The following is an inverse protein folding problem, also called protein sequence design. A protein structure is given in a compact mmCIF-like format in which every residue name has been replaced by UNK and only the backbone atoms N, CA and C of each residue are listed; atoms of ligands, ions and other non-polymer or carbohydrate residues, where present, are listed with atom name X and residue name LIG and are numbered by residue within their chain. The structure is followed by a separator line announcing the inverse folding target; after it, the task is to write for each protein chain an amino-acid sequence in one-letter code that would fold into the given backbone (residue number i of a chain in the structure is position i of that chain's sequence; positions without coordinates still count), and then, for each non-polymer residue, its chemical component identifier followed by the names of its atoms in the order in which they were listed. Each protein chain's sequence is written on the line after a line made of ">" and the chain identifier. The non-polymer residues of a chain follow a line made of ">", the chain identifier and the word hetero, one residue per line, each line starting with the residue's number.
data_IF_394963271948
#
_entry.id   IF_394963271948
#
_cell.length_a   1.000
_cell.length_b   1.000
_cell.length_c   1.000
_cell.angle_alpha   90.00
_cell.angle_beta   90.00
_cell.angle_gamma   90.00
#
_symmetry.space_group_name_H-M   'P 1'
#
loop_
_entity.id
_entity.type
_entity.pdbx_description
1 polymer ?
#
# COMPACT_ATOMS: atom_id res chain seq x y z
N UNK A 1 56.66 -17.12 9.98
CA UNK A 1 55.24 -16.88 11.18
C UNK A 1 54.31 -15.52 10.43
N UNK A 2 53.38 -15.65 10.14
CA UNK A 2 52.48 -14.94 9.87
C UNK A 2 50.92 -15.10 9.38
N UNK A 3 50.58 -14.46 10.84
CA UNK A 3 49.00 -15.06 11.21
C UNK A 3 48.07 -14.39 9.94
N UNK A 4 46.98 -15.73 9.81
CA UNK A 4 45.77 -15.00 9.01
C UNK A 4 44.62 -14.41 9.38
N UNK A 5 44.56 -13.52 9.42
CA UNK A 5 43.14 -12.63 10.04
C UNK A 5 42.21 -12.95 9.13
N UNK A 6 41.38 -14.19 9.56
CA UNK A 6 39.83 -14.75 8.68
C UNK A 6 38.73 -13.58 9.09
N UNK A 7 38.80 -12.05 8.74
CA UNK A 7 37.90 -10.99 9.01
C UNK A 7 36.34 -11.83 8.93
N UNK A 8 35.62 -12.54 9.61
CA UNK A 8 34.30 -12.86 9.93
C UNK A 8 33.33 -11.87 9.19
N UNK A 9 33.20 -12.01 7.81
CA UNK A 9 31.85 -11.19 7.33
C UNK A 9 30.73 -11.22 8.47
N UNK A 10 30.21 -10.59 8.86
CA UNK A 10 29.08 -10.83 10.50
C UNK A 10 27.52 -10.71 9.29
N UNK A 11 27.25 -11.39 8.96
CA UNK A 11 25.80 -11.84 7.98
C UNK A 11 24.87 -10.87 8.77
N UNK A 12 24.34 -9.58 8.09
CA UNK A 12 23.33 -8.67 8.71
C UNK A 12 22.18 -10.16 8.60
N UNK A 13 21.39 -10.24 9.89
CA UNK A 13 20.17 -11.18 9.70
C UNK A 13 19.20 -10.48 8.86
N UNK A 14 18.94 -11.26 8.08
CA UNK A 14 17.87 -10.72 6.87
C UNK A 14 16.40 -10.44 7.85
N UNK A 15 15.55 -9.77 8.00
CA UNK A 15 15.14 -9.67 8.38
C UNK A 15 13.41 -10.46 8.19
N UNK A 16 13.07 -11.36 9.01
CA UNK A 16 12.43 -12.61 9.21
C UNK A 16 10.76 -12.04 8.77
N UNK A 17 10.68 -11.24 7.63
CA UNK A 17 8.95 -10.81 7.39
C UNK A 17 7.83 -11.52 7.87
N UNK A 18 7.28 -11.69 9.22
CA UNK A 18 6.44 -12.50 9.21
C UNK A 18 5.42 -12.10 8.57
N UNK A 19 4.64 -12.99 7.25
CA UNK A 19 3.42 -12.93 6.91
C UNK A 19 2.88 -12.44 7.67
N UNK A 20 2.32 -10.99 7.10
CA UNK A 20 0.89 -10.92 7.87
C UNK A 20 -0.33 -11.74 8.00
N UNK A 21 -1.16 -12.28 8.72
CA UNK A 21 -2.01 -12.57 8.80
C UNK A 21 -3.47 -12.78 8.37
N UNK A 22 -3.49 -11.90 7.69
CA UNK A 22 -4.15 -10.77 6.60
C UNK A 22 -3.86 -10.65 5.43
N UNK A 23 -4.25 -10.54 4.18
CA UNK A 23 -3.43 -10.52 3.05
C UNK A 23 -3.48 -8.75 3.13
N UNK A 24 -2.12 -8.32 2.88
CA UNK A 24 -1.87 -6.59 2.55
C UNK A 24 -2.97 -5.89 1.93
N UNK A 25 -3.45 -6.50 0.48
CA UNK A 25 -4.57 -6.32 -0.32
C UNK A 25 -6.08 -6.21 0.45
N UNK A 26 -6.27 -6.97 1.07
CA UNK A 26 -7.56 -7.01 1.26
C UNK A 26 -7.65 -5.77 2.76
N UNK A 27 -6.58 -6.09 3.62
CA UNK A 27 -6.58 -4.92 4.32
C UNK A 27 -6.58 -3.43 4.16
N UNK A 28 -5.84 -3.23 2.90
CA UNK A 28 -6.40 -1.89 1.89
C UNK A 28 -7.45 -1.98 1.90
N UNK A 29 -7.89 -2.55 1.04
CA UNK A 29 -9.50 -2.22 0.10
C UNK A 29 -10.54 -1.89 1.76
N UNK A 30 -10.41 -2.57 2.83
CA UNK A 30 -11.27 -3.02 3.99
C UNK A 30 -11.06 -1.15 4.62
N UNK A 31 -9.55 -0.53 4.71
CA UNK A 31 -9.21 0.99 5.37
C UNK A 31 -10.07 1.65 4.55
N UNK A 32 -9.90 1.51 2.90
CA UNK A 32 -10.40 2.60 2.15
C UNK A 32 -12.26 2.74 1.85
N UNK A 33 -12.19 1.61 2.44
CA UNK A 33 -13.93 1.39 2.40
C UNK A 33 -14.10 2.07 3.37
N UNK A 34 -13.85 1.98 4.94
CA UNK A 34 -13.97 2.60 5.87
C UNK A 34 -13.86 3.85 5.60
N UNK A 35 -12.85 4.28 4.97
CA UNK A 35 -12.44 5.60 4.93
C UNK A 35 -13.87 6.39 3.98
N UNK A 36 -13.82 5.76 3.07
CA UNK A 36 -15.52 6.18 2.71
C UNK A 36 -16.29 6.43 3.21
N UNK A 37 -16.58 5.41 4.52
CA UNK A 37 -17.80 5.64 5.40
C UNK A 37 -17.58 6.70 6.54
N UNK A 38 -16.84 6.99 6.69
CA UNK A 38 -16.03 8.04 7.60
C UNK A 38 -16.80 9.43 7.30
N UNK A 39 -16.63 9.42 6.02
CA UNK A 39 -17.07 10.96 4.97
C UNK A 39 -16.14 12.06 5.52
N UNK A 40 -14.72 12.01 5.71
CA UNK A 40 -14.35 13.35 6.92
C UNK A 40 -13.71 14.50 6.04
N UNK A 41 -13.94 14.48 4.66
CA UNK A 41 -14.12 15.60 3.50
C UNK A 41 -15.26 16.51 3.56
N UNK A 42 -16.37 15.55 3.44
CA UNK A 42 -17.91 16.44 3.73
C UNK A 42 -18.29 16.83 4.80
N UNK A 43 -17.27 16.34 6.16
CA UNK A 43 -17.63 16.91 7.46
C UNK A 43 -16.31 18.44 7.89
N UNK A 44 -15.10 18.37 6.45
CA UNK A 44 -14.63 19.62 6.53
C UNK A 44 -13.27 19.28 7.04
N UNK A 45 -12.99 17.78 7.65
CA UNK A 45 -11.84 17.39 7.57
C UNK A 45 -10.80 16.64 6.39
N UNK A 46 -10.33 17.91 5.49
CA UNK A 46 -10.01 17.36 4.02
C UNK A 46 -8.87 16.83 4.25
N UNK A 47 -7.97 17.83 5.32
CA UNK A 47 -6.22 17.19 5.73
C UNK A 47 -6.23 15.76 5.70
N UNK A 48 -7.26 15.72 7.01
CA UNK A 48 -6.91 14.23 7.58
C UNK A 48 -7.53 13.00 6.42
N UNK A 49 -8.82 13.40 6.03
CA UNK A 49 -8.72 12.78 5.11
C UNK A 49 -7.65 12.00 3.88
N UNK A 50 -6.91 12.98 3.29
CA UNK A 50 -6.10 12.42 2.21
C UNK A 50 -4.79 12.29 3.32
N UNK A 51 -4.25 12.27 4.66
CA UNK A 51 -3.60 12.00 5.12
C UNK A 51 -3.54 10.71 5.23
N UNK A 52 -4.82 9.77 6.24
CA UNK A 52 -5.35 8.66 5.65
C UNK A 52 -5.38 7.90 4.57
N UNK A 53 -5.89 8.38 3.77
CA UNK A 53 -5.75 7.65 2.42
C UNK A 53 -4.22 7.63 1.73
N UNK A 54 -3.51 8.34 2.08
CA UNK A 54 -2.06 8.70 1.51
C UNK A 54 -1.64 7.45 2.71
N UNK A 55 -1.88 7.52 3.68
CA UNK A 55 -0.80 6.33 4.64
C UNK A 55 -1.47 4.53 4.69
N UNK A 56 -2.80 4.56 3.91
CA UNK A 56 -3.29 3.69 3.97
C UNK A 56 -2.64 3.19 2.36
N UNK A 57 -2.33 3.33 1.38
CA UNK A 57 -1.36 3.25 -0.07
C UNK A 57 -0.10 2.83 0.41
N UNK A 58 0.20 4.31 0.95
CA UNK A 58 1.86 3.65 1.12
C UNK A 58 1.97 1.99 2.56
N UNK A 59 1.18 2.04 3.68
CA UNK A 59 1.13 1.07 3.73
C UNK A 59 1.18 -0.60 3.27
N UNK A 60 0.00 -0.39 2.25
CA UNK A 60 -0.38 -1.57 0.92
C UNK A 60 0.90 -1.54 0.49
N UNK A 61 1.72 -0.59 -0.41
CA UNK A 61 2.93 -0.46 -1.03
C UNK A 61 3.88 -1.61 -0.52
N UNK A 62 4.30 -1.27 1.05
CA UNK A 62 5.16 -1.74 1.83
C UNK A 62 5.12 -2.91 1.87
N UNK A 63 3.78 -3.49 2.41
CA UNK A 63 3.06 -4.44 3.09
C UNK A 63 3.35 -5.52 1.81
N UNK A 64 2.84 -5.04 0.15
CA UNK A 64 3.00 -6.37 -0.97
C UNK A 64 4.01 -5.92 -1.36
N UNK A 65 4.74 -5.03 -1.36
CA UNK A 65 5.61 -5.19 -2.47
C UNK A 65 7.52 -5.07 -1.94
N UNK A 66 7.33 -4.82 -0.55
CA UNK A 66 8.55 -4.34 0.08
C UNK A 66 9.21 -3.03 -0.24
N UNK A 67 8.43 -2.33 -0.79
CA UNK A 67 8.84 -0.91 -0.60
C UNK A 67 8.39 -0.10 0.29
N UNK A 68 10.14 0.56 0.73
CA UNK A 68 9.81 1.54 2.05
C UNK A 68 8.58 2.73 1.93
N UNK A 69 7.62 2.51 1.71
CA UNK A 69 6.66 3.91 0.65
C UNK A 69 6.08 4.46 2.11
N UNK A 70 6.24 3.76 3.38
CA UNK A 70 5.61 5.33 4.82
C UNK A 70 6.54 6.58 4.79
N UNK A 71 8.13 6.31 4.63
CA UNK A 71 8.95 7.00 5.17
C UNK A 71 9.81 7.42 3.35
N UNK A 72 9.59 6.98 2.41
CA UNK A 72 9.74 7.86 1.01
C UNK A 72 8.45 9.11 0.32
N UNK A 73 9.21 9.46 -0.61
CA UNK A 73 8.53 10.91 -0.95
C UNK A 73 7.72 10.04 -2.09
N UNK A 74 6.61 11.13 -2.67
CA UNK A 74 5.50 10.98 -3.93
C UNK A 74 6.45 10.61 -4.76
N UNK A 75 7.30 11.26 -5.70
CA UNK A 75 8.68 10.83 -6.39
C UNK A 75 9.04 9.18 -6.52
N UNK A 76 9.49 9.25 -5.05
CA UNK A 76 10.22 8.24 -4.78
C UNK A 76 9.60 7.01 -5.17
N UNK A 77 8.49 6.87 -4.51
CA UNK A 77 7.35 5.77 -4.20
C UNK A 77 7.15 5.49 -5.73
N UNK A 78 6.84 6.29 -6.67
CA UNK A 78 6.78 6.18 -8.17
C UNK A 78 7.56 5.61 -8.77
N UNK A 79 8.77 5.96 -8.48
CA UNK A 79 10.07 5.25 -8.95
C UNK A 79 10.49 3.91 -8.40
N UNK A 80 10.05 3.60 -6.54
CA UNK A 80 9.89 2.42 -6.68
C UNK A 80 8.86 1.32 -7.50
N UNK A 81 8.32 1.82 -7.38
CA UNK A 81 6.82 0.64 -8.04
C UNK A 81 6.99 0.53 -9.17
N UNK A 82 7.49 1.56 -10.44
CA UNK A 82 7.86 0.76 -11.71
C UNK A 82 8.57 -0.35 -12.03
N UNK A 83 9.59 -0.83 -11.24
CA UNK A 83 10.07 -1.78 -11.82
C UNK A 83 8.92 -3.31 -11.08
N UNK A 84 8.04 -3.04 -11.04
CA UNK A 84 6.97 -3.94 -10.36
C UNK A 84 6.22 -4.55 -12.17
N UNK A 85 6.16 -3.42 -12.82
CA UNK A 85 5.16 -3.43 -13.96
C UNK A 85 4.17 -3.23 -14.12
N UNK A 86 3.31 -2.78 -12.87
CA UNK A 86 2.06 -2.71 -12.54
C UNK A 86 1.82 -1.66 -13.92
N UNK A 87 0.64 -1.24 -14.29
CA UNK A 87 0.03 -0.94 -15.50
C UNK A 87 0.05 1.00 -14.98
N UNK A 88 0.79 1.17 -16.62
CA UNK A 88 1.07 2.59 -16.28
C UNK A 88 -0.09 3.23 -16.39
N UNK A 89 -1.39 3.14 -16.21
CA UNK A 89 -2.32 3.69 -15.92
C UNK A 89 -2.99 4.06 -14.61
N UNK A 90 -2.88 2.52 -13.87
CA UNK A 90 -2.79 2.81 -12.53
C UNK A 90 -1.75 3.29 -11.48
N UNK A 91 -0.94 3.30 -12.29
CA UNK A 91 0.50 4.30 -11.67
C UNK A 91 0.64 5.65 -11.36
N UNK A 92 -0.02 6.15 -12.65
CA UNK A 92 -0.45 7.81 -13.19
C UNK A 92 -1.72 7.84 -12.71
N UNK A 93 -2.66 7.18 -12.14
CA UNK A 93 -3.47 7.54 -11.42
C UNK A 93 -3.16 7.64 -9.63
N UNK A 94 -2.43 6.74 -9.64
CA UNK A 94 -1.80 6.68 -7.85
C UNK A 94 -1.07 8.75 -7.71
N UNK A 95 -0.38 8.61 -9.18
CA UNK A 95 0.75 9.46 -8.89
C UNK A 95 -0.77 10.85 -8.55
N UNK A 96 -1.15 11.18 -9.73
CA UNK A 96 -2.32 12.29 -9.56
C UNK A 96 -2.79 11.96 -8.32
N UNK A 97 -3.15 11.25 -7.41
CA UNK A 97 -4.29 11.11 -5.86
C UNK A 97 -3.06 11.85 -5.02
N UNK A 98 -1.66 11.03 -5.05
CA UNK A 98 -0.64 11.24 -4.10
C UNK A 98 -0.53 13.33 -4.32
N UNK A 99 -0.32 13.60 -5.65
CA UNK A 99 0.32 15.06 -5.55
C UNK A 99 -1.08 15.92 -5.24
N UNK A 100 -2.12 15.43 -5.10
CA UNK A 100 -3.28 16.30 -4.79
C UNK A 100 -3.31 16.29 -3.19
N UNK A 101 -2.82 15.10 -2.59
CA UNK A 101 -2.97 14.83 -0.92
C UNK A 101 -1.60 15.68 -0.98
N UNK A 102 -0.66 15.69 -1.29
CA UNK A 102 0.81 16.89 -0.70
C UNK A 102 0.07 18.33 -0.59
N UNK A 103 -0.59 19.07 -2.02
CA UNK A 103 -0.75 20.09 -2.21
C UNK A 103 -1.80 20.60 -0.83
N UNK A 104 -3.04 19.58 -0.30
CA UNK A 104 -3.50 19.63 0.67
C UNK A 104 -2.86 19.67 1.63
N UNK A 105 -2.06 18.48 1.89
CA UNK A 105 -1.44 18.63 3.41
C UNK A 105 -0.41 20.05 3.61
N UNK A 106 0.23 20.82 2.81
CA UNK A 106 1.30 21.56 2.69
C UNK A 106 1.23 23.05 1.71
N UNK A 107 0.23 23.00 0.99
CA UNK A 107 -0.38 24.08 0.34
C UNK A 107 -1.58 24.59 0.77
N UNK A 108 -2.42 23.80 1.34
CA UNK A 108 -3.81 24.36 1.97
C UNK A 108 -4.80 24.10 0.57
N UNK A 109 -4.49 23.13 -0.25
CA UNK A 109 -5.17 22.91 -1.40
C UNK A 109 -7.19 23.03 -0.97
N UNK A 110 -8.04 23.29 -1.68
CA UNK A 110 -9.41 22.73 -2.04
C UNK A 110 -9.49 21.77 -3.00
N UNK A 111 -9.43 20.55 -2.95
CA UNK A 111 -9.98 20.19 -4.08
C UNK A 111 -11.35 20.03 -3.84
N UNK A 112 -11.81 19.94 -5.27
CA UNK A 112 -13.23 19.62 -5.59
C UNK A 112 -13.95 18.39 -5.20
N UNK A 113 -15.34 18.35 -4.74
CA UNK A 113 -15.69 17.17 -4.16
C UNK A 113 -15.64 16.24 -5.08
N UNK A 114 -15.54 16.53 -6.66
CA UNK A 114 -15.62 15.35 -7.54
C UNK A 114 -13.96 14.77 -7.64
N UNK A 115 -13.35 15.46 -7.25
CA UNK A 115 -11.70 14.73 -6.65
C UNK A 115 -11.34 14.18 -5.88
N UNK A 116 -12.19 14.66 -4.99
CA UNK A 116 -11.97 13.66 -3.56
C UNK A 116 -12.63 11.64 -3.78
N UNK A 117 -13.16 12.29 -4.71
CA UNK A 117 -13.94 10.79 -4.72
C UNK A 117 -12.93 9.61 -5.77
N UNK A 118 -12.56 10.72 -7.03
CA UNK A 118 -11.88 10.47 -8.40
C UNK A 118 -10.75 9.97 -7.45
N UNK A 119 -9.83 10.61 -6.27
CA UNK A 119 -8.67 10.11 -5.41
C UNK A 119 -9.24 8.67 -4.97
N UNK A 120 -9.91 8.73 -4.42
CA UNK A 120 -10.33 7.36 -3.44
C UNK A 120 -10.42 6.20 -4.39
N UNK A 121 -11.21 6.37 -5.52
CA UNK A 121 -11.70 5.31 -6.21
C UNK A 121 -10.22 5.18 -7.06
N UNK A 122 -9.47 5.88 -7.43
CA UNK A 122 -8.07 5.57 -8.36
C UNK A 122 -7.47 4.91 -7.01
N UNK A 123 -6.89 5.12 -6.20
CA UNK A 123 -6.59 4.62 -5.27
C UNK A 123 -6.89 3.08 -5.13
N UNK A 124 -8.22 2.81 -4.72
CA UNK A 124 -8.98 1.23 -4.54
C UNK A 124 -8.26 1.05 -6.29
N UNK A 125 -8.43 1.13 -7.43
CA UNK A 125 -8.43 0.79 -8.58
C UNK A 125 -6.80 0.32 -8.66
N UNK A 126 -5.59 1.40 -7.95
CA UNK A 126 -4.43 0.90 -7.76
C UNK A 126 -4.16 -0.04 -6.78
N UNK A 127 -4.94 -0.68 -5.91
CA UNK A 127 -5.02 -1.50 -5.08
C UNK A 127 -5.41 -2.78 -5.64
N UNK A 128 -6.53 -2.86 -6.55
CA UNK A 128 -6.93 -3.68 -7.29
C UNK A 128 -5.82 -4.61 -8.40
N UNK A 129 -6.03 -3.44 -9.19
CA UNK A 129 -4.74 -3.59 -10.46
C UNK A 129 -3.38 -4.28 -10.00
N UNK A 130 -2.40 -3.80 -9.17
CA UNK A 130 -1.63 -4.21 -8.64
C UNK A 130 -1.35 -5.24 -7.87
N UNK A 131 -2.55 -5.32 -7.11
CA UNK A 131 -2.65 -6.75 -6.45
C UNK A 131 -2.57 -8.03 -7.95
N UNK A 132 -3.55 -7.54 -8.71
CA UNK A 132 -3.84 -8.83 -9.79
C UNK A 132 -2.62 -8.74 -10.49
N UNK A 133 -2.04 -7.81 -11.17
CA UNK A 133 -0.26 -7.87 -11.41
C UNK A 133 0.64 -8.61 -10.47
N UNK A 134 0.25 -8.33 -9.46
CA UNK A 134 1.68 -9.40 -8.62
C UNK A 134 1.32 -10.77 -8.49
N UNK A 135 -0.14 -10.78 -8.13
CA UNK A 135 -0.60 -12.13 -8.65
C UNK A 135 0.18 -13.27 -10.21
N UNK A 136 -0.44 -12.16 -10.85
CA UNK A 136 0.25 -12.85 -12.66
C UNK A 136 1.40 -13.37 -12.38
N UNK A 137 2.24 -12.41 -12.10
CA UNK A 137 4.13 -12.69 -11.48
C UNK A 137 4.13 -13.95 -10.68
N UNK A 138 3.30 -14.19 -9.73
CA UNK A 138 3.39 -15.42 -8.91
C UNK A 138 3.05 -16.52 -9.32
N UNK A 139 3.82 -17.75 -9.57
CA UNK A 139 3.26 -18.83 -9.75
C UNK A 139 2.04 -19.24 -8.65
N UNK A 140 0.43 -19.63 -8.57
CA UNK A 140 -0.32 -19.66 -7.58
C UNK A 140 -0.05 -20.74 -6.20
N UNK A 141 0.72 -19.89 -5.29
CA UNK A 141 0.30 -20.24 -3.83
C UNK A 141 -1.51 -20.41 -3.50
N UNK A 142 -1.50 -21.64 -3.65
CA UNK A 142 -3.14 -21.90 -3.49
C UNK A 142 -3.96 -21.68 -2.03
N UNK A 143 -4.57 -20.32 -1.66
CA UNK A 143 -4.97 -20.25 -0.78
C UNK A 143 -6.15 -21.12 -0.44
N UNK A 144 -6.00 -22.35 0.41
CA UNK A 144 -6.34 -23.08 0.72
C UNK A 144 -7.40 -22.40 1.67
N UNK A 145 -8.69 -22.16 1.54
CA UNK A 145 -9.60 -21.57 2.79
C UNK A 145 -9.52 -21.94 3.84
N UNK A 146 -9.11 -21.43 5.29
CA UNK A 146 -8.95 -22.26 6.30
C UNK A 146 -10.27 -22.70 6.87
N UNK A 147 -10.64 -23.98 6.66
CA UNK A 147 -11.96 -24.81 6.86
C UNK A 147 -12.62 -24.19 7.60
N UNK A 148 -13.97 -24.16 7.88
CA UNK A 148 -14.92 -23.97 8.72
C UNK A 148 -14.86 -24.62 9.98
N UNK A 149 -14.72 -24.29 11.17
CA UNK A 149 -14.71 -24.80 12.28
C UNK A 149 -16.25 -24.60 13.01
N UNK A 150 -16.98 -25.34 12.22
CA UNK A 150 -18.21 -24.94 13.23
C UNK A 150 -17.71 -25.63 14.47
N UNK A 151 -18.52 -24.96 15.34
CA UNK A 151 -18.47 -25.98 16.19
C UNK A 151 -19.35 -26.82 16.81
N UNK A 152 -19.04 -27.88 16.49
CA UNK A 152 -19.84 -29.69 16.98
C UNK A 152 -20.40 -29.23 18.04
N UNK A 153 -21.92 -29.37 18.13
CA UNK A 153 -22.75 -29.50 19.58
C UNK A 153 -21.95 -30.41 20.82
N UNK A 154 -22.46 -29.83 22.05
CA UNK A 154 -22.70 -31.34 23.02
C UNK A 154 -23.70 -30.49 23.77
#
# INVERSE_FOLDING_TARGET
>A
MWYFLRRQRKATPIPVFEKPKIPPYKTAIEQLEELRHKKLWQNGHIKAYYSEMTDIVRSYIENQFGVPAVEMTTDEILLGIKPLNINDDASDKLKYCLQIADLVKFAKAEPSPLEHDICLDNSIVFVKESHANNRLQQPEETYEPAQAAEPEKK
#
